data_IF_439753279967
#
_entry.id   IF_439753279967
#
_cell.length_a   1.000
_cell.length_b   1.000
_cell.length_c   1.000
_cell.angle_alpha   90.00
_cell.angle_beta   90.00
_cell.angle_gamma   90.00
#
_symmetry.space_group_name_H-M   'P 1'
#
loop_
_entity.id
_entity.type
_entity.pdbx_description
1 polymer ?
#
# COMPACT_ATOMS: atom_id res chain seq x y z
N UNK A 1 -6.80 25.65 -6.25
CA UNK A 1 -6.56 24.72 -5.27
C UNK A 1 -5.78 23.15 -5.49
N UNK A 2 -5.02 23.35 -4.79
CA UNK A 2 -4.16 22.28 -4.78
C UNK A 2 -3.91 20.92 -4.87
N UNK A 3 -3.82 19.59 -5.88
CA UNK A 3 -4.12 18.09 -5.23
C UNK A 3 -2.61 17.97 -4.45
N UNK A 4 -3.19 17.17 -3.72
CA UNK A 4 -2.38 16.45 -3.03
C UNK A 4 -1.91 15.18 -3.22
N UNK A 5 -0.49 14.83 -3.69
CA UNK A 5 0.06 13.96 -3.94
C UNK A 5 -0.66 12.55 -3.80
N UNK A 6 -0.72 11.59 -4.46
CA UNK A 6 -1.69 10.51 -4.12
C UNK A 6 -1.01 9.37 -5.25
N UNK A 7 -1.29 8.02 -4.04
CA UNK A 7 -1.09 6.77 -4.85
C UNK A 7 -2.34 5.37 -5.09
N UNK A 8 -2.83 5.14 -6.09
CA UNK A 8 -4.03 4.56 -5.93
C UNK A 8 -3.74 2.91 -6.69
N UNK A 9 -3.51 1.95 -6.10
CA UNK A 9 -3.48 0.90 -6.89
C UNK A 9 -4.55 -0.24 -6.27
N UNK A 10 -4.75 -0.85 -7.43
CA UNK A 10 -5.43 -2.39 -7.84
C UNK A 10 -4.55 -3.40 -7.39
N UNK A 11 -4.27 -3.96 -6.14
CA UNK A 11 -3.52 -4.81 -6.33
C UNK A 11 -3.83 -6.30 -6.67
N UNK A 12 -3.20 -7.37 -7.43
CA UNK A 12 -3.80 -8.38 -7.13
C UNK A 12 -3.13 -9.51 -6.21
N UNK A 13 -2.87 -8.57 -4.76
CA UNK A 13 -2.48 -9.19 -3.84
C UNK A 13 -3.35 -9.14 -2.18
N UNK A 14 -3.14 -10.54 -1.84
CA UNK A 14 -4.31 -11.08 -0.70
C UNK A 14 -3.55 -9.40 0.61
N UNK A 15 -4.52 -8.71 1.31
CA UNK A 15 -4.91 -7.72 1.62
C UNK A 15 -3.73 -8.07 3.23
N UNK A 16 -4.07 -9.37 3.72
CA UNK A 16 -3.30 -9.73 4.44
C UNK A 16 -1.64 -10.10 4.28
N UNK A 17 -1.33 -9.91 3.05
CA UNK A 17 -0.07 -10.07 2.65
C UNK A 17 0.48 -8.85 3.12
N UNK A 18 0.05 -7.88 2.51
CA UNK A 18 0.35 -6.33 2.33
C UNK A 18 0.20 -5.81 3.74
N UNK A 19 -1.25 -5.86 4.33
CA UNK A 19 -0.62 -5.71 6.15
C UNK A 19 0.02 -6.12 6.58
N UNK A 20 0.70 -7.39 6.80
CA UNK A 20 2.05 -8.05 7.47
C UNK A 20 3.00 -7.34 6.88
N UNK A 21 3.35 -7.66 5.70
CA UNK A 21 4.45 -6.09 5.55
C UNK A 21 4.67 -4.99 6.05
N UNK A 22 3.27 -4.40 6.30
CA UNK A 22 3.47 -3.25 6.57
C UNK A 22 3.41 -2.82 8.11
N UNK A 23 2.91 -4.01 8.67
CA UNK A 23 3.23 -4.21 10.80
C UNK A 23 4.54 -4.66 10.70
N UNK A 24 5.00 -6.09 10.05
CA UNK A 24 5.76 -6.90 10.38
C UNK A 24 6.85 -6.54 9.68
N UNK A 25 7.49 -6.09 8.65
CA UNK A 25 8.78 -5.77 7.88
C UNK A 25 8.98 -4.21 7.95
N UNK A 26 8.07 -3.81 7.68
CA UNK A 26 8.19 -1.82 7.90
C UNK A 26 7.94 -1.71 9.30
N UNK A 27 7.35 -1.78 9.62
CA UNK A 27 6.77 -1.60 11.48
C UNK A 27 6.65 -0.56 11.21
N UNK A 28 5.57 -0.31 10.59
CA UNK A 28 4.82 1.00 10.97
C UNK A 28 3.88 1.14 11.62
N UNK A 29 3.87 2.48 12.31
CA UNK A 29 2.61 2.54 13.42
C UNK A 29 1.61 2.57 12.74
N UNK A 30 -0.01 2.88 13.64
CA UNK A 30 -1.13 3.18 13.02
C UNK A 30 -1.88 4.12 13.61
N UNK A 31 -2.39 5.09 12.88
CA UNK A 31 -3.02 6.13 13.46
C UNK A 31 -4.25 6.28 14.23
N UNK A 32 -4.86 6.96 14.54
CA UNK A 32 -6.58 6.72 15.62
C UNK A 32 -7.41 6.20 14.31
N UNK A 33 -7.14 5.91 13.23
CA UNK A 33 -8.48 6.01 12.37
C UNK A 33 -7.87 4.33 11.49
N UNK A 34 -6.71 3.86 12.22
CA UNK A 34 -6.23 2.11 11.86
C UNK A 34 -5.07 2.24 10.06
N UNK A 35 -5.31 3.47 10.08
CA UNK A 35 -4.18 3.97 8.78
C UNK A 35 -2.84 3.98 8.75
N UNK A 36 -1.88 3.25 8.16
CA UNK A 36 -0.92 3.33 8.39
C UNK A 36 0.03 4.38 7.82
N UNK A 37 0.92 4.50 8.92
CA UNK A 37 1.97 6.12 8.87
C UNK A 37 3.19 5.58 8.14
N UNK A 38 3.73 6.17 6.93
CA UNK A 38 4.97 5.52 6.79
C UNK A 38 6.01 7.16 6.39
N UNK A 39 7.20 7.37 7.41
CA UNK A 39 7.76 8.46 7.50
C UNK A 39 8.90 8.14 7.02
N UNK A 40 9.67 9.29 7.10
CA UNK A 40 11.08 9.27 6.50
C UNK A 40 11.69 10.55 6.28
N UNK A 41 12.77 10.67 6.11
CA UNK A 41 13.30 12.07 6.32
C UNK A 41 13.04 13.52 5.17
N UNK A 42 11.83 13.10 4.48
CA UNK A 42 11.79 14.31 4.15
C UNK A 42 10.39 14.58 4.35
N UNK A 43 9.60 13.87 4.85
CA UNK A 43 8.44 13.57 5.31
C UNK A 43 7.58 12.04 5.52
N UNK A 44 6.40 12.68 5.18
CA UNK A 44 5.28 11.17 5.47
C UNK A 44 4.42 10.68 4.92
N UNK A 45 3.72 9.89 4.59
CA UNK A 45 2.42 9.52 4.07
C UNK A 45 1.66 8.58 4.49
N UNK A 46 0.27 8.95 4.61
CA UNK A 46 -0.77 7.81 5.37
C UNK A 46 -1.16 6.60 4.14
N UNK A 47 -1.02 5.25 4.49
CA UNK A 47 -1.59 4.31 3.71
C UNK A 47 -2.20 3.70 4.34
N UNK A 48 -3.51 3.33 3.56
CA UNK A 48 -4.74 2.87 3.78
C UNK A 48 -5.11 1.26 2.54
N UNK A 49 -5.68 0.05 3.53
CA UNK A 49 -5.90 -1.06 2.33
C UNK A 49 -7.03 -1.02 2.33
N UNK A 50 -7.84 -1.29 1.25
CA UNK A 50 -9.37 -1.88 1.33
C UNK A 50 -9.26 -3.48 0.95
N UNK A 51 -9.92 -4.05 1.76
CA UNK A 51 -9.72 -5.68 0.72
C UNK A 51 -11.27 -5.45 0.07
N UNK A 52 -10.55 -5.65 -1.49
CA UNK A 52 -11.96 -5.84 -2.69
C UNK A 52 -12.13 -7.11 -2.68
N UNK A 53 -13.57 -7.00 -3.54
CA UNK A 53 -14.50 -8.87 -4.08
C UNK A 53 -12.91 -9.27 -4.80
N UNK A 54 -13.30 -10.16 -5.06
CA UNK A 54 -12.02 -11.14 -5.29
C UNK A 54 -12.85 -11.03 -6.85
N UNK A 55 -11.81 -10.94 -7.67
CA UNK A 55 -11.59 -11.46 -9.28
C UNK A 55 -11.70 -12.49 -9.65
N UNK A 56 -13.31 -13.51 -10.33
CA UNK A 56 -13.39 -14.57 -10.84
C UNK A 56 -12.39 -14.81 -12.38
N UNK A 57 -11.74 -15.14 -12.67
CA UNK A 57 -10.85 -16.00 -13.29
C UNK A 57 -11.40 -17.88 -13.84
N UNK A 58 -12.35 -17.96 -14.75
CA UNK A 58 -12.97 -19.29 -14.59
C UNK A 58 -13.46 -19.63 -13.23
N UNK A 59 -12.84 -21.09 -12.88
CA UNK A 59 -13.17 -21.38 -11.51
C UNK A 59 -11.79 -20.71 -10.59
N UNK A 60 -11.09 -19.79 -10.68
CA UNK A 60 -10.22 -19.82 -9.88
C UNK A 60 -10.57 -18.05 -9.30
N UNK A 61 -10.36 -18.06 -7.92
CA UNK A 61 -10.71 -16.71 -7.38
C UNK A 61 -9.78 -16.39 -7.03
N UNK A 62 -9.12 -14.87 -7.67
CA UNK A 62 -7.82 -14.40 -7.18
C UNK A 62 -8.43 -12.86 -6.24
N UNK A 63 -7.48 -12.87 -5.30
CA UNK A 63 -7.68 -11.50 -4.24
C UNK A 63 -7.32 -10.78 -4.47
N UNK A 64 -7.83 -9.52 -4.23
CA UNK A 64 -7.77 -8.38 -4.83
C UNK A 64 -7.70 -6.99 -3.95
N UNK A 65 -6.87 -6.17 -3.79
CA UNK A 65 -6.41 -5.23 -2.24
C UNK A 65 -6.33 -3.76 -3.55
N UNK A 66 -7.10 -2.95 -2.55
CA UNK A 66 -7.02 -1.70 -3.00
C UNK A 66 -5.99 -1.01 -2.04
N UNK A 67 -4.73 -0.36 -2.45
CA UNK A 67 -3.69 0.38 -1.53
C UNK A 67 -3.67 2.06 -2.01
N UNK A 68 -3.87 2.76 -0.99
CA UNK A 68 -4.25 3.87 -0.94
C UNK A 68 -3.42 4.33 -0.59
N UNK A 69 -2.29 5.88 -0.78
CA UNK A 69 -1.84 6.59 0.35
C UNK A 69 -1.52 7.58 -0.87
N UNK A 70 -1.29 9.15 0.31
CA UNK A 70 -1.35 10.32 0.47
C UNK A 70 -0.73 10.63 1.44
N UNK A 71 0.54 11.87 1.09
CA UNK A 71 1.38 12.69 1.52
C UNK A 71 2.12 13.67 0.57
N UNK A 72 3.21 13.54 1.64
CA UNK A 72 4.70 14.52 1.04
C UNK A 72 4.81 13.62 -0.24
N UNK A 73 5.31 14.01 -1.88
CA UNK A 73 5.83 13.54 -2.62
C UNK A 73 7.43 12.79 -2.11
N UNK A 74 8.11 13.52 -1.49
CA UNK A 74 9.19 12.33 -1.63
C UNK A 74 8.36 10.90 -0.86
N UNK A 75 7.79 10.99 0.59
CA UNK A 75 7.68 9.78 1.36
C UNK A 75 6.82 8.78 0.21
N UNK A 76 5.74 9.32 -0.60
CA UNK A 76 4.83 8.67 -1.34
C UNK A 76 5.94 7.68 -2.41
N UNK A 77 6.92 8.92 -3.20
CA UNK A 77 8.07 7.92 -4.08
C UNK A 77 8.85 6.81 -3.75
N UNK A 78 9.43 7.13 -2.36
CA UNK A 78 9.90 6.58 -1.03
C UNK A 78 8.97 5.05 -0.98
N UNK A 79 8.32 5.20 -0.51
CA UNK A 79 7.22 4.01 0.06
C UNK A 79 6.63 3.32 -1.57
N UNK A 80 6.29 4.02 -2.51
CA UNK A 80 6.12 3.56 -3.95
C UNK A 80 7.02 2.48 -4.27
N UNK A 81 8.44 2.75 -4.05
CA UNK A 81 9.50 2.21 -4.52
C UNK A 81 9.83 0.59 -3.94
N UNK A 82 9.87 0.60 -2.13
CA UNK A 82 9.66 -0.17 -0.99
C UNK A 82 8.67 -1.01 -1.87
N UNK A 83 7.17 -0.58 -1.80
CA UNK A 83 6.35 -1.80 -2.51
C UNK A 83 6.60 -2.38 -3.75
N UNK A 84 6.88 -1.99 -4.65
CA UNK A 84 7.43 -2.33 -6.11
C UNK A 84 8.57 -3.12 -5.99
N UNK A 85 9.20 -2.97 -5.31
CA UNK A 85 11.04 -3.92 -4.99
C UNK A 85 10.57 -5.02 -3.95
N UNK A 86 9.17 -5.33 -3.34
CA UNK A 86 8.80 -6.26 -2.40
C UNK A 86 7.86 -7.09 -3.28
N UNK A 87 7.10 -6.15 -3.90
CA UNK A 87 5.78 -6.83 -4.43
C UNK A 87 5.49 -6.92 -5.67
N UNK A 88 6.37 -6.53 -6.71
CA UNK A 88 6.18 -6.58 -7.87
C UNK A 88 7.59 -7.47 -8.86
N UNK A 89 8.84 -6.73 -8.30
CA UNK A 89 10.25 -6.93 -8.58
C UNK A 89 10.58 -7.83 -8.43
N UNK A 90 10.45 -8.68 -6.90
CA UNK A 90 10.66 -9.45 -6.52
C UNK A 90 10.24 -10.69 -7.38
N UNK A 91 8.91 -10.22 -7.19
CA UNK A 91 8.22 -12.02 -8.50
C UNK A 91 8.76 -12.26 -9.79
N UNK A 92 9.63 -11.56 -10.34
CA UNK A 92 10.33 -11.74 -11.95
C UNK A 92 11.06 -12.47 -11.88
#
# INVERSE_FOLDING_TARGET
MQNLPAMDLDCGIAYRRIAAWLDEELALPRNDEGTWVFACEEGSCAVTLTECEPRMAGPISLERTRLQAHGDPSALERFNRLFTLRFVSAGG
#
